data_IF_881800234972
#
_entry.id   IF_881800234972
#
_cell.length_a   1.000
_cell.length_b   1.000
_cell.length_c   1.000
_cell.angle_alpha   90.00
_cell.angle_beta   90.00
_cell.angle_gamma   90.00
#
_symmetry.space_group_name_H-M   'P 1'
#
loop_
_entity.id
_entity.type
_entity.pdbx_description
1 polymer ?
#
# COMPACT_ATOMS: atom_id res chain seq x y z
N UNK A 1 35.69 -49.88 29.46
CA UNK A 1 34.90 -51.03 28.95
C UNK A 1 34.06 -50.01 27.79
N UNK A 2 34.20 -50.22 26.61
CA UNK A 2 33.20 -49.72 25.32
C UNK A 2 32.34 -50.56 25.49
N UNK A 3 30.87 -49.87 25.63
CA UNK A 3 29.89 -50.49 25.17
C UNK A 3 29.38 -50.45 23.85
N UNK A 4 29.65 -51.52 22.93
CA UNK A 4 29.33 -51.73 21.24
C UNK A 4 27.93 -51.39 21.61
N UNK A 5 27.46 -50.62 21.14
CA UNK A 5 25.99 -50.05 20.20
C UNK A 5 25.89 -51.01 19.46
N UNK A 6 24.57 -51.78 19.45
CA UNK A 6 24.24 -52.87 18.36
C UNK A 6 23.77 -52.24 16.74
N UNK A 7 24.78 -51.93 15.53
CA UNK A 7 24.48 -51.71 14.40
C UNK A 7 22.95 -51.64 13.56
N UNK A 8 22.34 -52.93 14.82
CA UNK A 8 20.86 -53.28 14.12
C UNK A 8 19.59 -52.17 14.78
N UNK A 9 20.42 -51.69 15.88
CA UNK A 9 19.54 -50.92 16.95
C UNK A 9 20.04 -49.24 16.41
N UNK A 10 21.33 -48.91 15.46
CA UNK A 10 21.58 -47.50 14.94
C UNK A 10 20.81 -47.71 13.31
N UNK A 11 20.40 -48.75 12.65
CA UNK A 11 19.69 -48.72 11.41
C UNK A 11 18.46 -48.60 11.71
N UNK A 12 17.72 -49.14 13.25
CA UNK A 12 16.37 -48.84 13.16
C UNK A 12 15.99 -47.73 13.22
N UNK A 13 16.83 -46.80 14.18
CA UNK A 13 16.48 -45.25 14.88
C UNK A 13 16.32 -44.43 13.57
N UNK A 14 17.53 -44.28 12.54
CA UNK A 14 17.48 -43.62 11.11
C UNK A 14 16.05 -44.19 10.51
N UNK A 15 15.86 -45.26 9.99
CA UNK A 15 14.63 -45.56 9.67
C UNK A 15 13.44 -45.07 10.41
N UNK A 16 13.41 -45.05 11.61
CA UNK A 16 12.25 -44.56 12.14
C UNK A 16 12.38 -42.93 12.46
N UNK A 17 13.56 -42.10 12.33
CA UNK A 17 13.60 -40.73 11.81
C UNK A 17 13.19 -40.17 10.47
N UNK A 18 13.29 -41.32 9.45
CA UNK A 18 12.72 -41.47 7.97
C UNK A 18 11.23 -41.64 7.98
N UNK A 19 10.68 -42.15 9.12
CA UNK A 19 8.76 -42.34 9.08
C UNK A 19 8.28 -41.10 9.67
N UNK A 20 9.02 -40.43 10.73
CA UNK A 20 8.65 -39.63 11.30
C UNK A 20 8.58 -37.85 10.36
N UNK A 21 7.71 -37.60 9.81
CA UNK A 21 7.99 -36.38 9.24
C UNK A 21 7.28 -35.58 10.03
N UNK A 22 8.75 -34.59 10.49
CA UNK A 22 8.42 -33.72 11.46
C UNK A 22 7.25 -32.48 10.65
N UNK A 23 5.82 -32.69 11.59
CA UNK A 23 4.84 -31.25 10.67
C UNK A 23 5.89 -29.91 11.37
N UNK A 24 6.32 -28.85 10.81
CA UNK A 24 6.80 -27.59 11.58
C UNK A 24 5.09 -27.06 11.57
N UNK A 25 5.20 -26.76 12.55
CA UNK A 25 3.56 -25.86 12.77
C UNK A 25 4.32 -24.31 12.12
N UNK A 26 4.17 -24.26 11.21
CA UNK A 26 3.97 -23.09 10.78
C UNK A 26 3.47 -21.52 11.50
N UNK A 27 3.92 -20.78 12.41
CA UNK A 27 2.78 -19.78 13.13
C UNK A 27 2.66 -18.95 11.73
N UNK A 28 1.40 -19.29 11.02
CA UNK A 28 1.05 -17.94 10.28
C UNK A 28 -0.66 -17.66 10.67
N UNK A 29 -0.97 -16.98 11.53
CA UNK A 29 -2.09 -16.52 12.26
C UNK A 29 -2.41 -15.56 11.05
N UNK A 30 -4.02 -16.26 10.02
CA UNK A 30 -4.64 -15.45 9.83
C UNK A 30 -5.29 -14.44 10.19
N UNK A 31 -4.47 -13.05 9.86
CA UNK A 31 -5.66 -11.69 10.64
C UNK A 31 -5.84 -10.71 9.19
N UNK A 32 -6.54 -10.14 9.06
CA UNK A 32 -7.34 -9.77 7.92
C UNK A 32 -6.96 -8.38 8.25
N UNK A 33 -5.95 -7.83 7.66
CA UNK A 33 -5.72 -6.22 7.66
C UNK A 33 -4.28 -6.34 6.59
N UNK A 34 -4.72 -5.15 5.63
CA UNK A 34 -3.85 -4.95 4.56
C UNK A 34 -2.41 -4.59 4.56
N UNK A 35 -1.95 -3.93 5.67
CA UNK A 35 -1.19 -3.00 5.92
C UNK A 35 0.11 -3.46 6.83
N UNK A 36 0.50 -5.24 6.88
CA UNK A 36 1.81 -5.52 7.87
C UNK A 36 2.67 -5.80 7.44
N UNK A 37 3.68 -5.39 7.46
CA UNK A 37 5.32 -5.72 7.07
C UNK A 37 5.58 -6.71 7.76
N UNK A 38 5.64 -7.88 7.38
CA UNK A 38 5.94 -9.55 7.81
C UNK A 38 7.77 -9.51 7.42
N UNK A 39 8.12 -9.92 9.26
CA UNK A 39 9.31 -9.58 9.33
C UNK A 39 9.91 -11.12 9.56
N UNK A 40 10.85 -11.46 9.19
CA UNK A 40 11.66 -12.49 9.33
C UNK A 40 13.12 -12.29 10.35
N UNK A 41 12.36 -12.16 11.93
CA UNK A 41 13.25 -11.90 13.15
C UNK A 41 14.38 -13.60 13.01
N UNK A 42 15.56 -13.31 12.67
CA UNK A 42 16.58 -14.44 12.88
C UNK A 42 16.41 -14.89 14.48
N UNK A 43 16.31 -14.41 15.77
CA UNK A 43 16.02 -14.85 17.11
C UNK A 43 14.94 -13.25 17.87
N UNK A 44 14.94 -13.83 18.80
CA UNK A 44 13.92 -12.68 19.73
C UNK A 44 13.91 -13.55 21.41
N UNK A 45 13.46 -12.81 21.97
CA UNK A 45 13.35 -13.47 23.43
C UNK A 45 12.78 -12.02 24.81
N UNK A 46 12.52 -13.06 26.04
CA UNK A 46 11.71 -12.05 26.80
C UNK A 46 12.82 -11.49 27.32
N UNK A 47 13.69 -10.45 28.23
CA UNK A 47 13.94 -10.33 29.30
C UNK A 47 13.35 -9.73 30.16
N UNK A 48 12.80 -10.62 31.64
CA UNK A 48 12.02 -9.83 32.62
C UNK A 48 12.77 -10.06 33.96
N UNK A 49 12.89 -8.82 34.61
CA UNK A 49 13.07 -8.55 35.56
C UNK A 49 12.46 -8.26 37.35
N UNK A 50 12.43 -8.16 38.04
CA UNK A 50 11.50 -7.57 39.40
C UNK A 50 11.26 -6.25 39.27
N UNK A 51 11.47 -5.21 38.19
CA UNK A 51 11.00 -4.41 38.01
C UNK A 51 10.56 -3.81 36.70
N UNK A 52 9.77 -4.90 35.85
CA UNK A 52 9.63 -4.93 34.47
C UNK A 52 9.79 -6.13 33.50
N UNK A 53 8.86 -5.82 32.27
CA UNK A 53 9.85 -6.63 31.98
C UNK A 53 9.92 -6.28 30.09
N UNK A 54 11.02 -6.37 29.48
CA UNK A 54 11.54 -5.81 28.58
C UNK A 54 11.75 -7.56 26.54
N UNK A 55 10.65 -7.14 25.53
CA UNK A 55 10.73 -8.05 24.60
C UNK A 55 11.42 -7.26 23.61
N UNK A 56 12.19 -8.03 22.90
CA UNK A 56 13.34 -8.22 22.11
C UNK A 56 13.00 -9.31 21.17
N UNK A 57 13.59 -8.98 19.76
CA UNK A 57 13.74 -8.93 18.44
C UNK A 57 15.39 -8.96 17.67
N UNK A 58 15.92 -9.73 16.88
CA UNK A 58 16.62 -9.92 16.29
C UNK A 58 16.40 -10.10 14.54
N UNK A 59 16.02 -8.75 13.96
CA UNK A 59 16.08 -9.22 12.60
C UNK A 59 16.92 -10.05 11.07
N UNK A 60 16.48 -9.84 9.69
CA UNK A 60 17.30 -10.59 9.01
C UNK A 60 18.99 -10.22 9.52
N UNK A 61 19.62 -11.50 10.09
CA UNK A 61 21.35 -10.93 9.89
C UNK A 61 21.88 -11.63 8.47
N UNK A 62 21.41 -11.83 7.45
CA UNK A 62 22.07 -12.61 6.73
C UNK A 62 20.91 -11.69 5.19
N UNK A 63 21.49 -11.07 4.36
CA UNK A 63 20.99 -11.02 3.31
C UNK A 63 21.68 -11.42 1.95
N UNK A 64 21.50 -11.60 0.26
CA UNK A 64 21.55 -12.28 -1.19
C UNK A 64 21.51 -10.73 -1.47
N UNK A 65 23.04 -10.38 -2.26
CA UNK A 65 22.68 -9.00 -3.01
C UNK A 65 23.57 -9.48 -4.25
N UNK A 66 22.73 -9.17 -5.76
CA UNK A 66 23.12 -9.72 -7.00
C UNK A 66 23.32 -8.01 -7.52
N UNK A 67 24.32 -8.34 -7.56
CA UNK A 67 25.01 -6.55 -8.38
C UNK A 67 25.27 -6.63 -9.74
N UNK A 68 24.71 -6.27 -10.90
CA UNK A 68 25.14 -5.93 -12.29
C UNK A 68 25.38 -4.56 -12.24
N UNK A 69 25.79 -4.38 -13.40
CA UNK A 69 25.94 -3.02 -13.70
C UNK A 69 24.66 -2.10 -14.02
N UNK A 70 23.65 -2.61 -14.42
CA UNK A 70 22.09 -2.05 -14.54
C UNK A 70 21.59 -2.60 -13.15
N UNK A 71 21.46 -3.51 -12.77
CA UNK A 71 20.07 -4.03 -11.82
C UNK A 71 21.13 -4.12 -10.34
N UNK A 72 20.39 -4.18 -9.41
CA UNK A 72 20.70 -4.38 -7.91
C UNK A 72 19.49 -4.88 -7.26
N UNK A 73 19.57 -6.10 -6.97
CA UNK A 73 18.30 -7.32 -6.43
C UNK A 73 19.14 -7.66 -4.91
N UNK A 74 18.24 -7.07 -3.97
CA UNK A 74 18.50 -7.32 -2.42
C UNK A 74 17.36 -8.44 -2.07
N UNK A 75 18.07 -9.71 -1.66
CA UNK A 75 16.72 -10.63 -0.85
C UNK A 75 16.58 -9.59 0.46
N UNK A 76 15.00 -9.69 0.55
CA UNK A 76 15.15 -9.18 1.92
C UNK A 76 13.66 -8.80 2.18
N UNK A 77 13.17 -7.90 2.93
CA UNK A 77 11.70 -7.68 3.21
C UNK A 77 11.86 -6.39 2.41
N UNK A 78 10.91 -6.32 1.45
CA UNK A 78 10.20 -5.42 0.36
C UNK A 78 9.21 -4.50 1.30
N UNK A 79 9.90 -3.31 1.41
CA UNK A 79 8.29 -1.88 2.01
C UNK A 79 7.94 -2.29 0.71
N UNK A 80 6.58 -2.03 0.68
CA UNK A 80 5.81 -1.23 -0.12
C UNK A 80 5.96 0.19 -0.11
N UNK A 81 7.46 0.76 -0.80
CA UNK A 81 6.85 1.94 -0.39
C UNK A 81 5.97 2.47 -1.64
N UNK A 82 5.14 2.66 -1.07
CA UNK A 82 4.21 3.70 -1.58
C UNK A 82 4.93 4.97 -2.30
N UNK A 83 5.57 5.08 -3.50
CA UNK A 83 5.90 5.86 -4.24
C UNK A 83 4.48 6.67 -4.34
N UNK A 84 4.39 7.40 -3.65
CA UNK A 84 3.52 8.83 -3.84
C UNK A 84 4.63 9.53 -4.88
N UNK A 85 4.63 9.33 -5.96
CA UNK A 85 5.30 9.34 -7.47
C UNK A 85 6.88 10.55 -6.87
N UNK A 86 7.81 10.04 -6.45
CA UNK A 86 8.87 10.64 -7.11
C UNK A 86 9.08 11.05 -8.23
N UNK A 87 7.92 11.85 -9.41
CA UNK A 87 8.36 12.42 -10.21
C UNK A 87 9.08 13.27 -9.98
N UNK A 88 10.19 13.46 -10.40
CA UNK A 88 10.93 14.68 -10.64
C UNK A 88 10.11 15.70 -11.70
N UNK A 89 8.87 16.37 -10.56
CA UNK A 89 8.03 17.45 -10.92
C UNK A 89 9.62 18.11 -10.59
N UNK A 90 9.84 19.04 -11.88
CA UNK A 90 10.75 19.81 -11.31
C UNK A 90 9.85 20.67 -10.44
N UNK A 91 10.87 21.26 -9.19
CA UNK A 91 10.49 22.18 -8.39
C UNK A 91 10.06 23.25 -8.92
N UNK A 92 8.60 23.42 -9.22
CA UNK A 92 8.23 24.42 -10.23
C UNK A 92 6.75 24.29 -9.13
N UNK A 93 6.84 25.18 -8.18
CA UNK A 93 5.77 25.33 -7.19
C UNK A 93 4.65 25.05 -7.67
N UNK A 94 3.88 24.13 -6.77
CA UNK A 94 2.02 23.44 -7.21
C UNK A 94 1.34 25.13 -7.33
N UNK A 95 1.75 25.97 -8.26
CA UNK A 95 1.07 26.54 -9.17
C UNK A 95 -0.45 26.81 -9.52
N UNK A 96 -0.92 25.51 -8.82
CA UNK A 96 -2.35 25.13 -8.91
C UNK A 96 -2.43 24.32 -7.94
N UNK A 97 -3.85 24.58 -6.66
CA UNK A 97 -4.34 23.68 -5.70
C UNK A 97 -5.86 23.21 -5.72
N UNK A 98 -5.74 22.32 -6.18
CA UNK A 98 -7.03 21.49 -6.06
C UNK A 98 -7.49 20.76 -4.88
N UNK A 99 -8.93 20.61 -4.28
CA UNK A 99 -9.77 20.33 -3.65
C UNK A 99 -11.41 19.92 -3.39
N UNK A 100 -11.46 18.55 -2.94
CA UNK A 100 -12.77 18.72 -3.52
C UNK A 100 -13.66 18.53 -1.93
N UNK A 101 -14.87 18.83 -1.59
CA UNK A 101 -15.41 19.04 -0.26
C UNK A 101 -16.95 18.97 -0.38
N UNK A 102 -17.42 18.65 0.25
CA UNK A 102 -17.54 17.77 1.24
C UNK A 102 -16.81 16.35 0.80
N UNK A 103 -16.25 15.26 1.40
CA UNK A 103 -15.98 14.07 0.53
C UNK A 103 -15.93 13.09 2.19
N UNK A 104 -16.26 12.35 2.56
CA UNK A 104 -17.80 11.78 1.99
C UNK A 104 -18.95 12.56 1.78
N UNK A 105 -19.75 12.53 0.98
CA UNK A 105 -20.61 13.14 0.48
C UNK A 105 -22.45 12.66 0.04
N UNK A 106 -23.25 13.64 0.48
CA UNK A 106 -24.99 12.73 0.35
C UNK A 106 -25.64 13.33 -1.31
N UNK A 107 -25.57 14.67 -1.57
CA UNK A 107 -25.81 15.23 -2.64
C UNK A 107 -25.36 16.27 -3.41
N UNK A 108 -24.20 16.46 -2.79
CA UNK A 108 -23.20 17.67 -4.47
C UNK A 108 -21.45 17.29 -3.72
N UNK A 109 -20.66 17.37 -4.35
CA UNK A 109 -19.77 17.79 -4.00
C UNK A 109 -19.21 19.09 -4.44
N UNK A 110 -17.93 20.22 -3.89
CA UNK A 110 -17.51 21.09 -4.66
C UNK A 110 -16.31 20.82 -4.84
N UNK A 111 -15.63 21.54 -6.54
CA UNK A 111 -14.57 21.66 -6.61
C UNK A 111 -13.95 22.76 -6.57
N UNK A 112 -12.81 23.17 -5.49
CA UNK A 112 -12.20 24.72 -4.97
C UNK A 112 -11.14 24.40 -6.53
N UNK A 113 -10.59 25.38 -7.12
CA UNK A 113 -9.35 24.92 -7.83
C UNK A 113 -8.87 26.85 -7.53
N UNK A 114 -7.24 26.71 -6.65
CA UNK A 114 -6.32 28.35 -7.00
C UNK A 114 -5.30 28.00 -7.28
N UNK A 115 -4.97 28.70 -8.11
CA UNK A 115 -3.77 28.76 -8.57
C UNK A 115 -3.84 29.95 -9.65
N UNK A 116 -2.42 30.78 -9.82
CA UNK A 116 -2.01 31.96 -11.29
C UNK A 116 -2.27 31.21 -12.38
N UNK A 117 -1.82 29.81 -12.40
CA UNK A 117 -1.90 29.44 -14.03
C UNK A 117 -3.43 28.94 -14.60
N UNK A 118 -4.32 28.94 -13.51
CA UNK A 118 -5.49 28.56 -14.05
C UNK A 118 -6.59 29.60 -14.57
N UNK A 119 -6.19 30.88 -14.94
CA UNK A 119 -6.53 31.93 -15.16
C UNK A 119 -7.30 32.37 -16.79
N UNK A 120 -6.49 31.62 -17.80
CA UNK A 120 -6.55 31.42 -19.24
C UNK A 120 -6.92 29.91 -19.76
N UNK A 121 -6.78 29.06 -19.05
CA UNK A 121 -7.23 27.74 -19.44
C UNK A 121 -8.10 27.11 -19.37
N UNK A 122 -8.81 26.53 -20.33
CA UNK A 122 -10.18 25.50 -20.44
C UNK A 122 -10.23 24.23 -19.18
N UNK A 123 -10.78 24.74 -18.52
CA UNK A 123 -10.94 24.27 -16.81
C UNK A 123 -12.08 23.10 -17.76
N UNK A 124 -11.88 22.10 -17.19
CA UNK A 124 -13.61 21.07 -17.12
C UNK A 124 -12.94 19.64 -16.28
N UNK A 125 -14.20 19.55 -15.81
CA UNK A 125 -14.29 17.68 -15.18
C UNK A 125 -15.20 16.77 -15.97
N UNK A 126 -14.85 15.65 -15.57
CA UNK A 126 -14.94 14.74 -16.05
C UNK A 126 -15.75 13.58 -14.83
N UNK A 127 -16.79 13.05 -14.35
CA UNK A 127 -17.38 11.90 -13.61
C UNK A 127 -17.56 10.71 -13.97
N UNK A 128 -16.71 9.95 -13.57
CA UNK A 128 -16.87 8.01 -13.84
C UNK A 128 -17.60 7.59 -12.60
N UNK A 129 -18.37 6.56 -12.98
CA UNK A 129 -18.59 5.11 -11.78
C UNK A 129 -17.21 4.62 -11.85
N UNK A 130 -17.63 3.64 -10.69
CA UNK A 130 -16.44 2.03 -10.32
C UNK A 130 -16.19 1.52 -11.79
N UNK A 131 -16.40 1.19 -12.46
CA UNK A 131 -16.49 0.87 -14.05
C UNK A 131 -16.12 1.65 -15.16
N UNK A 132 -15.71 2.70 -14.73
CA UNK A 132 -15.29 3.95 -15.74
C UNK A 132 -16.03 4.16 -16.86
N UNK A 133 -17.41 4.18 -16.51
CA UNK A 133 -18.92 4.50 -17.22
C UNK A 133 -18.64 6.06 -16.99
N UNK A 134 -18.63 7.55 -18.50
CA UNK A 134 -18.65 8.38 -17.65
C UNK A 134 -20.02 9.07 -17.25
N UNK A 135 -20.39 9.31 -16.52
CA UNK A 135 -21.61 10.35 -16.00
C UNK A 135 -22.31 11.23 -16.12
N UNK A 136 -20.86 12.35 -16.23
CA UNK A 136 -20.75 13.85 -16.04
C UNK A 136 -19.81 14.62 -16.27
N UNK A 137 -19.94 15.53 -17.49
CA UNK A 137 -18.90 16.25 -17.87
C UNK A 137 -19.21 17.32 -18.31
N UNK A 138 -18.60 18.74 -17.53
CA UNK A 138 -18.77 19.88 -17.89
C UNK A 138 -17.62 20.94 -17.57
N UNK A 139 -17.70 22.17 -17.97
CA UNK A 139 -16.65 23.17 -17.88
C UNK A 139 -16.93 23.93 -16.18
N UNK A 140 -15.10 23.86 -16.22
CA UNK A 140 -15.26 24.60 -14.48
C UNK A 140 -14.99 26.48 -15.61
N UNK A 141 -16.29 27.14 -14.59
CA UNK A 141 -16.21 28.51 -14.84
C UNK A 141 -15.46 29.87 -13.69
N UNK A 142 -15.66 28.65 -12.49
CA UNK A 142 -15.30 29.80 -11.24
C UNK A 142 -14.79 28.97 -10.70
N UNK A 143 -13.75 29.69 -9.44
CA UNK A 143 -12.74 28.81 -8.63
C UNK A 143 -13.43 27.80 -7.91
N UNK A 144 -14.56 27.99 -7.52
CA UNK A 144 -15.42 26.85 -6.24
C UNK A 144 -16.50 26.41 -7.62
N UNK A 145 -16.90 25.40 -7.64
CA UNK A 145 -17.79 24.77 -8.64
C UNK A 145 -18.58 23.47 -8.46
N UNK A 146 -20.08 23.46 -8.18
CA UNK A 146 -20.52 22.42 -7.55
C UNK A 146 -21.21 21.62 -8.13
N UNK A 147 -20.68 20.23 -7.91
CA UNK A 147 -20.79 18.95 -8.56
C UNK A 147 -22.36 18.41 -8.05
N UNK A 148 -23.38 18.44 -8.68
CA UNK A 148 -24.07 17.28 -8.26
C UNK A 148 -23.87 16.31 -8.62
N UNK A 149 -24.22 15.04 -7.33
CA UNK A 149 -24.63 13.73 -7.55
C UNK A 149 -25.88 13.29 -7.06
N UNK A 150 -26.57 13.87 -6.31
CA UNK A 150 -28.55 14.06 -6.19
C UNK A 150 -29.12 12.50 -6.93
N UNK A 151 -28.95 12.69 -7.97
CA UNK A 151 -29.22 11.91 -8.53
C UNK A 151 -28.55 10.13 -9.05
N UNK A 152 -27.18 10.47 -8.32
CA UNK A 152 -26.58 9.04 -8.23
C UNK A 152 -26.75 8.12 -7.05
N UNK A 153 -26.93 6.75 -7.47
CA UNK A 153 -26.48 5.83 -6.00
C UNK A 153 -25.31 6.58 -5.01
N UNK A 154 -26.02 5.70 -3.97
CA UNK A 154 -24.41 5.86 -2.90
C UNK A 154 -24.00 4.84 -3.59
N UNK A 155 -22.04 4.57 -3.70
CA UNK A 155 -21.19 3.92 -4.24
C UNK A 155 -19.78 5.24 -4.44
N UNK A 156 -19.24 4.92 -4.59
CA UNK A 156 -17.74 5.56 -5.23
C UNK A 156 -17.88 5.71 -6.39
N UNK A 157 -17.07 7.03 -6.54
CA UNK A 157 -17.34 8.10 -8.29
C UNK A 157 -15.84 8.21 -8.30
N UNK A 158 -15.26 8.43 -8.98
CA UNK A 158 -13.86 9.40 -9.65
C UNK A 158 -14.26 10.51 -10.49
N UNK A 159 -13.83 11.63 -10.27
CA UNK A 159 -13.75 12.81 -10.76
C UNK A 159 -12.39 13.60 -11.33
N UNK A 160 -12.45 13.16 -12.65
CA UNK A 160 -10.89 13.53 -12.97
C UNK A 160 -11.54 15.02 -13.42
N UNK A 161 -10.17 16.02 -12.91
CA UNK A 161 -10.24 17.57 -13.45
C UNK A 161 -9.31 17.88 -14.80
N UNK A 162 -9.74 18.56 -15.68
CA UNK A 162 -8.73 18.64 -16.33
C UNK A 162 -8.35 20.33 -16.92
N UNK A 163 -7.29 20.44 -17.78
CA UNK A 163 -6.96 21.63 -17.87
C UNK A 163 -6.33 21.82 -19.49
N UNK A 164 -6.74 22.63 -20.48
CA UNK A 164 -6.02 22.51 -21.78
C UNK A 164 -6.12 20.95 -22.08
N UNK A 165 -7.31 20.28 -22.23
CA UNK A 165 -7.51 19.00 -22.27
C UNK A 165 -6.15 18.02 -22.12
N UNK A 166 -5.61 18.43 -20.67
CA UNK A 166 -4.19 17.60 -19.82
C UNK A 166 -5.11 17.29 -18.17
N UNK A 167 -5.20 15.84 -18.25
CA UNK A 167 -5.55 15.48 -16.71
C UNK A 167 -4.76 15.96 -15.82
N UNK A 168 -5.34 16.89 -14.80
CA UNK A 168 -4.44 17.28 -13.81
C UNK A 168 -4.14 16.75 -12.90
N UNK A 169 -5.51 16.22 -12.18
CA UNK A 169 -6.05 15.25 -11.03
C UNK A 169 -7.30 14.64 -11.06
N UNK A 170 -7.15 13.17 -10.42
CA UNK A 170 -8.19 12.23 -10.19
C UNK A 170 -8.46 12.39 -8.66
N UNK A 171 -10.29 12.68 -8.55
CA UNK A 171 -10.02 12.73 -6.82
C UNK A 171 -11.34 11.66 -6.83
N UNK A 172 -11.08 10.40 -6.06
CA UNK A 172 -12.17 9.68 -5.03
C UNK A 172 -13.12 10.26 -4.14
N UNK A 173 -14.35 10.18 -4.94
CA UNK A 173 -15.85 10.69 -3.65
C UNK A 173 -16.57 9.25 -3.58
N UNK A 174 -16.78 9.57 -2.32
CA UNK A 174 -17.42 8.44 -1.42
C UNK A 174 -18.94 9.19 -1.47
N UNK A 175 -19.96 8.17 -2.00
CA UNK A 175 -21.47 9.16 -1.78
C UNK A 175 -22.32 8.14 -1.03
N UNK A 176 -22.78 8.36 0.25
CA UNK A 176 -23.48 7.77 1.06
C UNK A 176 -24.86 7.67 0.92
#
# INVERSE_FOLDING_TARGET
>A
MVTHIDLKIIKLFIIVMLFFSFKGIAQNTETNTNDLMDTIIASGNDATGSSGSVTYSIGQVFYTSIEESEYNVVQGIQHQDTYSSLDTQDVIDPKIEISIYPNPTTDFVNINMEGYELENGLKSYQLYDFQGRLLKQNTINQNETQVNLSDLSSSIYLLQVYVDNKALKTFKIIKN
#
